data_IF_877688159250
#
_entry.id   IF_877688159250
#
_cell.length_a   1.000
_cell.length_b   1.000
_cell.length_c   1.000
_cell.angle_alpha   90.00
_cell.angle_beta   90.00
_cell.angle_gamma   90.00
#
_symmetry.space_group_name_H-M   'P 1'
#
loop_
_entity.id
_entity.type
_entity.pdbx_description
1 polymer ?
#
# COMPACT_ATOMS: atom_id res chain seq x y z
N UNK A 1 -21.60 0.90 6.31
CA UNK A 1 -20.98 0.37 5.11
C UNK A 1 -19.25 0.34 5.05
N UNK A 2 -18.60 -0.67 5.04
CA UNK A 2 -17.11 -0.41 4.92
C UNK A 2 -16.42 -0.25 4.12
N UNK A 3 -15.45 1.14 3.23
CA UNK A 3 -15.26 1.11 2.23
C UNK A 3 -14.11 0.49 1.27
N UNK A 4 -13.73 -0.81 2.24
CA UNK A 4 -13.46 -2.05 1.50
C UNK A 4 -14.52 -2.56 0.86
N UNK A 5 -15.58 -2.88 1.22
CA UNK A 5 -16.62 -3.49 0.66
C UNK A 5 -17.27 -2.87 0.16
N UNK A 6 -17.34 -1.45 -0.36
CA UNK A 6 -17.79 -0.56 -1.52
C UNK A 6 -16.67 -0.89 -2.76
N UNK A 7 -15.33 -1.03 -2.12
CA UNK A 7 -14.37 -0.68 -3.57
C UNK A 7 -14.73 -1.92 -4.25
N UNK A 8 -14.93 -3.27 -3.16
CA UNK A 8 -14.56 -4.89 -3.89
C UNK A 8 -16.33 -4.77 -4.81
N UNK A 9 -17.23 -4.24 -4.39
CA UNK A 9 -18.45 -4.25 -5.63
C UNK A 9 -18.30 -4.00 -6.23
N UNK A 10 -17.86 -2.59 -6.21
CA UNK A 10 -17.08 -1.73 -7.08
C UNK A 10 -16.15 -2.92 -8.44
N UNK A 11 -15.01 -3.07 -8.00
CA UNK A 11 -14.28 -4.13 -9.07
C UNK A 11 -14.87 -5.21 -9.46
N UNK A 12 -15.93 -6.22 -8.62
CA UNK A 12 -17.04 -6.78 -9.80
C UNK A 12 -18.11 -6.63 -10.42
N UNK A 13 -18.54 -4.67 -10.25
CA UNK A 13 -19.05 -4.42 -11.90
C UNK A 13 -18.41 -4.32 -12.81
N UNK A 14 -16.80 -3.87 -12.69
CA UNK A 14 -16.09 -3.82 -13.79
C UNK A 14 -16.01 -5.42 -14.11
N UNK A 15 -16.19 -6.53 -13.48
CA UNK A 15 -15.44 -7.74 -14.12
C UNK A 15 -16.84 -8.14 -14.24
N UNK A 16 -18.04 -7.59 -14.60
CA UNK A 16 -19.11 -8.10 -14.58
C UNK A 16 -19.32 -7.40 -16.40
N UNK A 17 -18.82 -5.48 -16.59
CA UNK A 17 -18.58 -5.39 -17.40
C UNK A 17 -17.65 -6.15 -18.98
N UNK A 18 -16.55 -6.46 -18.04
CA UNK A 18 -15.61 -7.19 -18.88
C UNK A 18 -15.69 -8.23 -19.73
N UNK A 19 -16.88 -9.01 -19.03
CA UNK A 19 -17.51 -10.11 -20.14
C UNK A 19 -18.35 -9.86 -20.51
N UNK A 20 -19.17 -8.80 -20.46
CA UNK A 20 -20.46 -8.24 -21.66
C UNK A 20 -19.96 -7.52 -22.40
N UNK A 21 -18.04 -7.29 -22.32
CA UNK A 21 -17.82 -6.04 -23.12
C UNK A 21 -16.30 -6.78 -23.65
N UNK A 22 -15.97 -8.08 -24.58
CA UNK A 22 -14.96 -8.21 -24.54
C UNK A 22 -13.62 -6.86 -25.37
N UNK A 23 -14.40 -6.38 -26.36
CA UNK A 23 -13.51 -5.63 -26.89
C UNK A 23 -12.68 -4.44 -25.96
N UNK A 24 -13.58 -4.10 -25.32
CA UNK A 24 -12.99 -3.45 -23.96
C UNK A 24 -12.37 -4.19 -22.75
N UNK A 25 -12.30 -5.16 -22.75
CA UNK A 25 -11.98 -6.23 -21.52
C UNK A 25 -10.84 -5.89 -20.79
N UNK A 26 -9.09 -5.44 -21.52
CA UNK A 26 -8.58 -5.16 -20.88
C UNK A 26 -8.63 -3.76 -20.13
N UNK A 27 -9.44 -3.03 -20.90
CA UNK A 27 -9.15 -1.54 -19.85
C UNK A 27 -10.21 -1.50 -18.95
N UNK A 28 -11.47 -2.57 -18.93
CA UNK A 28 -12.44 -3.27 -17.84
C UNK A 28 -11.55 -4.32 -16.32
N UNK A 29 -11.02 -4.71 -16.75
CA UNK A 29 -10.01 -5.09 -16.07
C UNK A 29 -9.08 -4.26 -15.15
N UNK A 30 -8.58 -3.49 -15.98
CA UNK A 30 -7.42 -2.57 -15.53
C UNK A 30 -8.11 -1.65 -14.82
N UNK A 31 -9.22 -1.03 -14.96
CA UNK A 31 -10.19 -0.31 -14.01
C UNK A 31 -10.73 -1.18 -12.56
N UNK A 32 -10.86 -2.42 -13.23
CA UNK A 32 -11.02 -3.42 -11.76
C UNK A 32 -9.80 -3.93 -10.83
N UNK A 33 -8.43 -3.20 -11.14
CA UNK A 33 -7.07 -3.88 -10.53
C UNK A 33 -7.18 -2.30 -9.63
N UNK A 34 -7.45 -1.54 -10.33
CA UNK A 34 -7.34 0.11 -9.58
C UNK A 34 -8.47 0.08 -8.01
N UNK A 35 -9.74 -0.36 -8.04
CA UNK A 35 -10.69 -0.93 -7.31
C UNK A 35 -10.03 -1.48 -6.45
N UNK A 36 -9.30 -2.96 -6.52
CA UNK A 36 -8.72 -3.88 -5.89
C UNK A 36 -7.18 -3.23 -5.07
N UNK A 37 -6.70 -2.60 -5.68
CA UNK A 37 -5.45 -2.00 -5.26
C UNK A 37 -5.88 -0.93 -3.91
N UNK A 38 -7.29 -0.14 -4.01
CA UNK A 38 -7.78 0.75 -3.31
C UNK A 38 -8.42 0.14 -1.91
N UNK A 39 -8.98 -0.97 -2.59
CA UNK A 39 -9.67 -1.92 -1.24
C UNK A 39 -8.64 -2.29 -0.10
N UNK A 40 -7.86 -2.93 -0.42
CA UNK A 40 -6.75 -2.85 -0.04
C UNK A 40 -5.79 -2.48 0.25
N UNK A 41 -5.47 -1.42 0.14
CA UNK A 41 -5.07 0.46 0.97
C UNK A 41 -6.29 0.69 2.47
N UNK A 42 -7.40 0.15 1.66
CA UNK A 42 -8.93 0.44 3.07
C UNK A 42 -8.72 -0.13 4.37
N UNK A 43 -8.26 -1.42 3.95
CA UNK A 43 -8.01 -2.32 4.48
C UNK A 43 -6.38 -2.67 5.50
N UNK A 44 -5.38 -2.41 4.57
CA UNK A 44 -4.21 -1.28 5.90
C UNK A 44 -4.56 -0.33 6.45
N UNK A 45 -5.32 0.74 6.38
CA UNK A 45 -4.98 1.78 7.04
C UNK A 45 -6.46 1.28 8.12
N UNK A 46 -7.05 0.35 8.09
CA UNK A 46 -8.27 -0.33 9.31
C UNK A 46 -7.36 -1.03 10.37
N UNK A 47 -6.26 -1.81 9.83
CA UNK A 47 -4.96 -2.24 10.71
C UNK A 47 -4.10 -1.65 11.36
N UNK A 48 -3.75 -0.37 10.53
CA UNK A 48 -3.17 0.68 11.32
C UNK A 48 -3.55 1.00 12.12
N UNK A 49 -4.83 1.17 12.53
CA UNK A 49 -5.77 2.14 13.65
C UNK A 49 -6.13 1.35 14.92
N UNK A 50 -6.04 0.05 14.61
CA UNK A 50 -5.90 -0.69 15.89
C UNK A 50 -4.60 -0.68 16.76
N UNK A 51 -4.27 -0.30 17.91
CA UNK A 51 -2.63 0.57 18.14
C UNK A 51 -2.27 1.86 18.37
N UNK A 52 -2.96 2.48 17.85
CA UNK A 52 -2.76 3.91 18.71
C UNK A 52 -3.94 4.85 19.59
N UNK A 53 -4.36 3.86 20.45
CA UNK A 53 -5.42 4.70 21.57
C UNK A 53 -5.11 3.72 22.74
N UNK A 54 -4.47 3.56 23.48
CA UNK A 54 -4.31 3.10 24.70
C UNK A 54 -2.60 2.83 25.38
N UNK A 55 -1.99 3.76 25.53
CA UNK A 55 -0.62 3.89 26.33
C UNK A 55 -0.66 5.78 26.77
N UNK A 56 -0.99 5.83 27.26
CA UNK A 56 -1.07 7.33 27.75
C UNK A 56 0.86 8.14 27.73
N UNK A 57 0.14 9.40 27.78
CA UNK A 57 1.43 10.33 27.74
C UNK A 57 2.70 9.66 29.10
N UNK A 58 3.92 9.98 28.85
CA UNK A 58 4.90 10.02 29.26
C UNK A 58 5.61 11.09 28.21
N UNK A 59 6.28 12.87 28.46
CA UNK A 59 7.43 13.07 27.50
C UNK A 59 8.60 13.21 28.39
N UNK A 60 9.27 12.48 27.62
CA UNK A 60 10.61 13.21 27.84
C UNK A 60 11.65 12.16 26.65
N UNK A 61 12.89 13.19 26.18
CA UNK A 61 13.59 13.53 25.15
C UNK A 61 14.72 12.74 25.44
N UNK A 62 15.26 11.39 24.74
CA UNK A 62 16.83 11.06 24.90
C UNK A 62 17.39 10.78 23.28
N UNK A 63 17.85 12.56 23.28
CA UNK A 63 18.51 12.39 21.71
C UNK A 63 19.64 10.84 22.12
N UNK A 64 19.72 10.37 20.32
CA UNK A 64 20.94 10.25 20.20
C UNK A 64 20.96 10.17 18.82
N UNK A 65 21.61 11.23 17.72
CA UNK A 65 22.12 11.47 16.56
C UNK A 65 22.92 10.18 15.97
N UNK A 66 22.87 10.02 14.48
CA UNK A 66 23.84 9.94 13.44
C UNK A 66 23.19 9.73 12.63
N UNK A 67 22.48 10.54 11.79
CA UNK A 67 23.25 11.27 11.17
C UNK A 67 24.04 10.53 9.55
N UNK A 68 23.47 10.16 8.30
CA UNK A 68 23.70 10.26 7.74
C UNK A 68 25.24 9.73 6.97
N UNK A 69 25.18 8.72 6.17
CA UNK A 69 25.96 8.11 4.98
C UNK A 69 25.98 7.76 3.95
N UNK A 70 25.02 7.95 3.12
CA UNK A 70 25.33 7.67 1.39
C UNK A 70 26.15 8.59 1.05
N UNK A 71 27.18 7.87 1.06
CA UNK A 71 28.29 8.43 -0.05
C UNK A 71 29.62 6.95 -0.48
N UNK A 72 29.59 6.36 -1.58
CA UNK A 72 30.82 6.34 -1.88
C UNK A 72 31.62 5.08 -1.64
N UNK A 73 31.72 4.33 -2.63
CA UNK A 73 32.80 3.49 -3.39
C UNK A 73 34.05 4.03 -3.45
N UNK A 74 34.94 2.53 -2.84
CA UNK A 74 35.70 2.19 -4.42
C UNK A 74 36.26 0.37 -4.02
N UNK A 75 36.26 0.24 -5.43
CA UNK A 75 36.80 -1.05 -5.85
C UNK A 75 38.09 -1.42 -5.62
N UNK A 76 38.63 -2.16 -4.53
CA UNK A 76 39.88 -3.43 -5.00
C UNK A 76 39.85 -4.67 -4.94
N UNK A 77 40.14 -5.12 -6.29
CA UNK A 77 40.71 -6.61 -6.70
C UNK A 77 42.12 -6.81 -5.96
N UNK A 78 42.06 -8.19 -5.01
CA UNK A 78 43.22 -8.83 -4.68
C UNK A 78 43.37 -10.15 -4.84
N UNK A 79 44.37 -10.19 -6.30
CA UNK A 79 45.08 -11.70 -6.32
C UNK A 79 45.61 -12.08 -5.37
N UNK A 80 45.64 -13.65 -5.30
CA UNK A 80 46.58 -15.06 -4.95
C UNK A 80 46.05 -15.94 -6.13
#
# INVERSE_FOLDING_TARGET
MDRRTACLHQADIFREKALADPEHHDQWIDEAIKWLERAMEASCHAVITVEADEISHVPEPARATAIDTLASHPRVIARQ
#
